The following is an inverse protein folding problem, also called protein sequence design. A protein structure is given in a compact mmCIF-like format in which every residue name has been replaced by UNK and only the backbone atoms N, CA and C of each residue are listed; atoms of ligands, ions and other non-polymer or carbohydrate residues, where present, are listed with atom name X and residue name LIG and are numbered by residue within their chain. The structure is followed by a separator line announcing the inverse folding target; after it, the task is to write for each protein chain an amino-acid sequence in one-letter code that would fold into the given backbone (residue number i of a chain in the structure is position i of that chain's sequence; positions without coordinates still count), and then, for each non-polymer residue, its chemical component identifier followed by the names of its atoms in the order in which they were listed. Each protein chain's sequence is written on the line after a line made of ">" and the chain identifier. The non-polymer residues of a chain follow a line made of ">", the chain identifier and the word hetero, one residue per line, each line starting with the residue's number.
data_IF_939315664990
#
_entry.id   IF_939315664990
#
_cell.length_a   1.000
_cell.length_b   1.000
_cell.length_c   1.000
_cell.angle_alpha   90.00
_cell.angle_beta   90.00
_cell.angle_gamma   90.00
#
_symmetry.space_group_name_H-M   'P 1'
#
loop_
_entity.id
_entity.type
_entity.pdbx_description
1 polymer ?
#
# COMPACT_ATOMS: atom_id res chain seq x y z
N UNK A 1 -16.01 8.35 -1.41
CA UNK A 1 -14.44 7.79 -1.66
C UNK A 1 -15.43 6.78 -1.22
N UNK A 2 -15.80 5.26 -1.37
CA UNK A 2 -16.50 4.53 -0.93
C UNK A 2 -15.12 3.05 -1.12
N UNK A 3 -15.10 2.24 -0.58
CA UNK A 3 -14.01 0.96 -0.21
C UNK A 3 -14.86 0.24 -1.42
N UNK A 4 -15.61 0.07 -1.67
CA UNK A 4 -16.09 -0.82 -2.99
C UNK A 4 -16.34 0.12 -4.23
N UNK A 5 -15.76 1.10 -4.74
CA UNK A 5 -15.61 1.09 -5.54
C UNK A 5 -15.00 0.90 -6.92
N UNK A 6 -15.79 0.54 -8.05
CA UNK A 6 -15.22 0.21 -9.36
C UNK A 6 -13.66 -0.11 -9.44
N UNK A 7 -13.26 1.17 -9.07
CA UNK A 7 -11.48 1.46 -9.50
C UNK A 7 -11.11 0.63 -8.12
N UNK A 8 -11.56 1.05 -6.43
CA UNK A 8 -10.80 0.20 -5.63
C UNK A 8 -10.92 -1.56 -5.36
N UNK A 9 -12.09 -1.76 -6.00
CA UNK A 9 -12.56 -3.45 -6.18
C UNK A 9 -11.56 -4.07 -7.06
N UNK A 10 -11.19 -3.32 -8.40
CA UNK A 10 -10.59 -3.69 -9.76
C UNK A 10 -8.44 -3.44 -8.95
N UNK A 11 -8.15 -2.18 -8.41
CA UNK A 11 -7.56 -2.73 -7.50
C UNK A 11 -7.13 -3.68 -6.59
N UNK A 12 -7.93 -4.06 -5.75
CA UNK A 12 -7.97 -5.05 -4.75
C UNK A 12 -8.06 -6.10 -5.67
N UNK A 13 -8.62 -6.53 -6.72
CA UNK A 13 -8.63 -8.18 -7.45
C UNK A 13 -7.16 -8.33 -8.17
N UNK A 14 -6.33 -6.96 -8.35
CA UNK A 14 -5.26 -7.03 -8.98
C UNK A 14 -3.77 -7.39 -7.98
N UNK A 15 -4.24 -7.00 -6.99
CA UNK A 15 -3.37 -7.06 -5.77
C UNK A 15 -3.75 -8.92 -5.06
N UNK A 16 -4.68 -9.62 -4.96
CA UNK A 16 -5.03 -10.39 -4.85
C UNK A 16 -4.66 -12.03 -6.07
N UNK A 17 -4.57 -11.32 -6.68
CA UNK A 17 -4.07 -12.05 -8.43
C UNK A 17 -2.94 -11.84 -7.97
N UNK A 18 -2.01 -10.99 -8.18
CA UNK A 18 -0.66 -11.25 -7.82
C UNK A 18 -0.25 -11.90 -6.30
N UNK A 19 -0.98 -11.90 -5.68
CA UNK A 19 -0.53 -12.34 -4.36
C UNK A 19 -0.81 -13.85 -4.60
N UNK A 20 -1.47 -14.42 -4.92
CA UNK A 20 -1.88 -15.71 -5.52
C UNK A 20 -1.03 -16.08 -5.99
N UNK A 21 -0.55 -15.37 -7.39
CA UNK A 21 0.11 -15.93 -8.15
C UNK A 21 2.28 -16.24 -7.64
N UNK A 22 1.95 -15.54 -6.35
CA UNK A 22 3.60 -15.42 -5.13
C UNK A 22 3.31 -16.85 -4.54
N UNK A 23 1.99 -17.34 -4.17
CA UNK A 23 1.85 -18.36 -2.86
C UNK A 23 1.45 -19.96 -4.30
N UNK A 24 1.66 -20.93 -3.37
CA UNK A 24 1.55 -21.99 -3.53
C UNK A 24 1.24 -22.95 -1.80
N UNK A 25 0.10 -22.58 -1.73
CA UNK A 25 -0.87 -22.27 -0.56
C UNK A 25 -0.12 -22.11 0.66
N UNK A 26 0.40 -22.57 1.68
CA UNK A 26 1.07 -21.51 2.92
C UNK A 26 2.80 -21.12 2.40
N UNK A 27 2.91 -21.61 1.02
CA UNK A 27 4.48 -21.54 1.02
C UNK A 27 4.30 -20.26 -0.40
N UNK A 28 5.57 -19.22 0.34
CA UNK A 28 5.63 -18.04 -0.93
C UNK A 28 6.68 -18.80 -1.38
N UNK A 29 6.55 -18.05 -2.44
CA UNK A 29 8.11 -18.32 -3.84
C UNK A 29 9.11 -17.35 -3.52
N UNK A 30 8.74 -15.91 -3.41
CA UNK A 30 9.76 -14.49 -2.99
C UNK A 30 9.26 -13.90 -1.89
N UNK A 31 9.72 -13.46 -1.48
CA UNK A 31 9.93 -12.16 -0.24
C UNK A 31 8.99 -11.37 -0.56
N UNK A 32 7.91 -11.38 0.55
CA UNK A 32 6.94 -10.27 0.18
C UNK A 32 7.08 -8.95 0.88
N UNK A 33 6.79 -7.88 0.24
CA UNK A 33 7.53 -6.55 0.42
C UNK A 33 6.40 -5.58 0.68
N UNK A 34 5.33 -5.16 1.73
CA UNK A 34 4.28 -4.42 1.65
C UNK A 34 4.64 -2.89 1.79
N UNK A 35 4.16 -2.08 1.01
CA UNK A 35 3.76 -0.81 0.84
C UNK A 35 2.73 -0.08 1.65
N UNK A 36 2.98 0.60 2.89
CA UNK A 36 1.55 1.24 3.44
C UNK A 36 0.56 1.85 2.36
N UNK A 37 -0.86 1.80 2.94
CA UNK A 37 -1.52 2.46 2.01
C UNK A 37 -1.33 3.62 2.14
N UNK A 38 -0.86 4.49 3.02
CA UNK A 38 -0.38 6.14 2.77
C UNK A 38 0.50 6.29 1.43
N UNK A 39 1.23 5.45 1.00
CA UNK A 39 1.83 5.71 -0.23
C UNK A 39 1.12 5.57 -1.49
N UNK A 40 0.10 4.82 -1.45
CA UNK A 40 -0.60 4.38 -2.96
C UNK A 40 -1.90 6.32 -2.30
N UNK A 41 -2.41 6.13 -1.20
CA UNK A 41 -3.29 7.18 -1.14
C UNK A 41 -2.68 8.72 -1.76
N UNK A 42 -1.16 8.84 -1.56
CA UNK A 42 -0.24 9.82 -1.71
C UNK A 42 -0.33 9.89 -2.74
N UNK A 43 0.10 8.55 -3.58
CA UNK A 43 0.34 8.67 -5.17
C UNK A 43 -1.04 8.63 -5.98
N UNK A 44 -2.10 8.47 -5.94
CA UNK A 44 -3.48 8.18 -6.34
C UNK A 44 -4.02 9.75 -6.27
N UNK A 45 -3.84 10.53 -5.08
CA UNK A 45 -4.03 11.92 -5.20
C UNK A 45 -3.29 12.85 -5.95
N UNK A 46 -2.43 11.96 -6.26
CA UNK A 46 -0.89 12.75 -7.12
C UNK A 46 -2.05 13.46 -8.79
N UNK A 47 -2.83 12.38 -8.90
CA UNK A 47 -3.90 12.66 -9.89
C UNK A 47 -4.31 14.55 -9.86
N UNK A 48 -4.55 14.80 -8.95
CA UNK A 48 -5.06 15.77 -8.42
C UNK A 48 -3.86 17.02 -7.65
N UNK A 49 -3.02 16.34 -7.77
CA UNK A 49 -1.81 17.81 -7.32
C UNK A 49 -0.40 17.96 -8.15
N UNK A 50 -1.33 19.33 -8.36
CA UNK A 50 -0.29 20.55 -9.62
C UNK A 50 1.08 20.60 -9.11
N UNK A 51 1.72 19.86 -7.83
CA UNK A 51 2.71 20.54 -7.50
C UNK A 51 4.24 19.30 -7.71
N UNK A 52 4.82 19.43 -8.55
CA UNK A 52 6.55 19.42 -8.44
C UNK A 52 7.26 20.33 -7.57
N UNK A 53 8.47 19.78 -7.22
CA UNK A 53 9.48 20.56 -6.46
C UNK A 53 10.26 21.85 -6.95
N UNK A 54 9.53 21.97 -8.46
CA UNK A 54 10.08 23.03 -9.20
C UNK A 54 8.82 23.69 -9.38
N UNK A 55 8.40 24.76 -8.07
CA UNK A 55 7.49 25.84 -8.24
C UNK A 55 7.99 26.95 -9.10
N UNK A 56 6.86 26.79 -9.96
CA UNK A 56 6.82 28.04 -10.78
C UNK A 56 5.28 28.60 -11.22
N UNK A 57 5.21 29.42 -9.95
CA UNK A 57 3.51 29.93 -10.20
C UNK A 57 3.72 30.90 -11.39
N UNK A 58 2.98 30.69 -12.23
CA UNK A 58 2.07 31.66 -13.67
C UNK A 58 1.31 32.54 -12.73
N UNK A 59 1.66 33.98 -13.38
CA UNK A 59 0.79 35.10 -12.95
C UNK A 59 -0.14 35.03 -14.07
N UNK A 60 -1.64 35.75 -13.33
CA UNK A 60 -3.11 35.63 -13.85
C UNK A 60 -3.05 35.98 -14.99
N UNK A 61 -2.99 35.99 -16.05
CA UNK A 61 -2.43 37.00 -16.84
C UNK A 61 -3.13 36.90 -18.55
N UNK A 62 -3.65 35.37 -18.69
CA UNK A 62 -3.95 34.50 -20.05
C UNK A 62 -5.41 34.87 -20.28
N UNK A 63 -6.12 35.65 -21.65
CA UNK A 63 -7.27 35.60 -22.12
C UNK A 63 -7.66 34.37 -22.87
N UNK A 64 -8.88 33.37 -22.48
CA UNK A 64 -9.13 32.41 -23.08
C UNK A 64 -9.90 31.17 -22.04
N UNK A 65 -10.32 30.61 -23.11
CA UNK A 65 -11.75 29.72 -22.06
C UNK A 65 -11.04 28.64 -21.41
N UNK A 66 -10.93 28.91 -20.03
CA UNK A 66 -10.03 28.02 -19.01
C UNK A 66 -10.44 26.72 -18.78
N UNK A 67 -12.04 26.01 -19.40
CA UNK A 67 -12.05 25.10 -19.06
C UNK A 67 -11.59 24.13 -19.67
N UNK A 68 -11.71 24.27 -21.04
CA UNK A 68 -11.54 23.35 -22.18
C UNK A 68 -9.76 23.45 -21.93
N UNK A 69 -9.06 24.24 -22.13
CA UNK A 69 -7.96 24.42 -22.00
C UNK A 69 -6.95 23.11 -20.44
N UNK A 70 -7.73 23.27 -19.29
CA UNK A 70 -7.62 22.48 -18.54
C UNK A 70 -7.59 20.80 -18.85
N UNK A 71 -8.51 20.76 -19.53
CA UNK A 71 -9.27 19.32 -19.50
C UNK A 71 -8.39 18.92 -21.12
N UNK A 72 -7.43 19.59 -22.10
CA UNK A 72 -6.72 19.38 -23.01
C UNK A 72 -5.31 19.22 -22.15
N UNK A 73 -5.40 19.87 -21.28
CA UNK A 73 -3.54 20.07 -20.84
C UNK A 73 -3.79 18.31 -20.05
N UNK A 74 -4.54 18.20 -19.27
CA UNK A 74 -4.40 16.99 -18.54
C UNK A 74 -4.46 16.01 -19.29
N UNK A 75 -5.49 15.68 -19.87
CA UNK A 75 -5.18 13.97 -21.25
C UNK A 75 -3.60 14.61 -21.78
N UNK A 76 -3.24 15.18 -22.15
CA UNK A 76 -2.05 15.71 -22.65
C UNK A 76 -0.70 15.07 -21.95
N UNK A 77 -1.16 15.72 -20.31
CA UNK A 77 -0.26 15.24 -19.47
C UNK A 77 -0.62 14.04 -19.10
N UNK A 78 -1.56 13.46 -18.93
CA UNK A 78 -1.65 11.98 -18.91
C UNK A 78 -1.46 11.17 -20.10
N UNK A 79 -1.27 11.62 -21.23
CA UNK A 79 -0.88 10.49 -22.26
C UNK A 79 1.02 10.99 -22.32
N UNK A 80 1.68 11.79 -22.07
CA UNK A 80 3.06 12.02 -22.03
C UNK A 80 3.80 11.92 -20.28
N UNK A 81 2.87 11.47 -19.50
CA UNK A 81 3.84 10.87 -18.17
C UNK A 81 4.22 10.00 -18.45
N UNK A 82 5.75 10.53 -18.14
CA UNK A 82 6.28 8.80 -17.99
C UNK A 82 6.22 8.21 -17.09
N UNK A 83 6.29 6.62 -17.28
CA UNK A 83 6.32 5.41 -16.48
C UNK A 83 6.67 6.38 -15.03
N UNK A 84 6.40 5.85 -13.85
CA UNK A 84 6.77 6.59 -12.28
C UNK A 84 8.26 5.21 -11.84
N UNK A 85 9.22 5.48 -11.95
CA UNK A 85 9.84 4.61 -11.06
C UNK A 85 10.56 4.68 -9.89
N UNK A 86 9.63 3.86 -9.07
CA UNK A 86 9.68 3.84 -7.78
C UNK A 86 11.32 3.01 -7.32
N UNK A 87 11.62 3.74 -6.11
CA UNK A 87 12.95 3.59 -5.93
C UNK A 87 12.50 1.93 -5.43
N UNK A 88 11.12 1.90 -4.13
CA UNK A 88 11.19 0.62 -4.03
C UNK A 88 11.16 -0.67 -4.58
N UNK A 89 10.10 -0.19 -6.01
CA UNK A 89 10.38 -1.24 -7.18
C UNK A 89 11.50 -1.74 -7.16
N UNK A 90 12.71 -0.67 -7.45
CA UNK A 90 13.79 -1.05 -8.20
C UNK A 90 14.82 -1.65 -7.24
N UNK A 91 14.40 -1.88 -5.57
CA UNK A 91 15.27 -2.30 -4.87
C UNK A 91 14.74 -3.86 -4.44
N UNK A 92 13.51 -3.56 -4.45
CA UNK A 92 12.70 -4.93 -4.43
C UNK A 92 12.87 -5.86 -5.59
N UNK A 93 12.82 -5.80 -6.68
CA UNK A 93 12.81 -6.68 -7.50
C UNK A 93 14.66 -6.48 -8.05
N UNK A 94 15.73 -5.94 -7.57
CA UNK A 94 16.93 -6.41 -7.36
C UNK A 94 17.43 -7.34 -6.59
N UNK A 95 16.47 -7.46 -5.48
CA UNK A 95 16.64 -8.57 -4.39
C UNK A 95 16.01 -9.68 -4.78
N UNK A 96 15.08 -9.17 -6.00
CA UNK A 96 14.34 -11.00 -6.32
C UNK A 96 12.77 -11.11 -5.23
N UNK A 97 12.45 -9.56 -4.62
CA UNK A 97 11.79 -9.62 -4.00
C UNK A 97 10.00 -9.26 -4.32
N UNK A 98 9.12 -9.40 -4.10
CA UNK A 98 7.98 -9.04 -4.66
C UNK A 98 6.90 -7.65 -3.76
N UNK A 99 6.50 -6.99 -5.06
CA UNK A 99 6.23 -5.73 -4.31
C UNK A 99 4.83 -5.69 -3.87
N UNK A 100 3.86 -5.34 -3.00
CA UNK A 100 2.80 -5.33 -3.09
C UNK A 100 1.91 -3.61 -2.84
N UNK A 101 1.17 -3.19 -3.18
CA UNK A 101 0.23 -2.21 -2.56
C UNK A 101 -0.63 -2.42 -2.01
N UNK A 102 -0.92 -1.62 -1.21
CA UNK A 102 -2.30 -2.22 -0.44
C UNK A 102 -3.30 -1.48 -1.32
N UNK A 103 -4.58 -2.15 -1.13
CA UNK A 103 -5.98 -1.38 -1.68
C UNK A 103 -6.42 -0.90 -0.79
N UNK A 104 -6.80 0.19 -1.23
CA UNK A 104 -7.34 1.30 0.00
C UNK A 104 -8.35 0.92 0.24
N UNK A 105 -8.46 1.05 2.42
CA UNK A 105 -9.27 0.98 2.91
C UNK A 105 -9.17 -0.73 3.20
N UNK A 106 -8.45 -1.42 2.55
CA UNK A 106 -8.36 -2.93 3.54
C UNK A 106 -6.59 -3.81 4.13
N UNK A 107 -6.61 -2.63 5.24
CA UNK A 107 -5.19 -3.11 5.65
C UNK A 107 -5.36 -4.47 6.26
N UNK A 108 -6.22 -4.84 6.69
CA UNK A 108 -6.57 -6.34 6.61
C UNK A 108 -6.48 -7.71 6.15
N UNK A 109 -5.68 -6.82 4.20
CA UNK A 109 -4.97 -7.86 3.53
C UNK A 109 -3.49 -8.14 3.54
N UNK A 110 -3.15 -7.25 4.58
CA UNK A 110 -1.42 -7.05 5.08
C UNK A 110 -1.31 -7.93 6.44
N UNK A 111 -0.59 -9.01 6.21
CA UNK A 111 0.12 -9.79 7.84
C UNK A 111 0.48 -9.04 8.67
N UNK A 112 1.57 -8.48 8.31
CA UNK A 112 1.91 -7.11 8.69
C UNK A 112 1.27 -6.32 9.65
N UNK A 113 0.21 -5.94 9.75
CA UNK A 113 -0.74 -5.07 10.60
C UNK A 113 -1.32 -5.74 11.37
N UNK A 114 -1.69 -7.25 11.65
CA UNK A 114 -1.93 -7.94 12.35
C UNK A 114 -0.93 -7.65 13.68
N UNK A 115 0.89 -8.13 12.91
CA UNK A 115 1.42 -8.52 13.77
C UNK A 115 1.72 -7.22 14.48
N UNK A 116 1.82 -5.82 14.10
CA UNK A 116 1.88 -4.91 14.92
C UNK A 116 0.99 -4.49 15.37
N UNK A 117 -0.35 -5.13 15.21
CA UNK A 117 -1.15 -5.12 16.64
C UNK A 117 -1.00 -6.25 17.82
N UNK A 118 -0.73 -6.96 17.72
CA UNK A 118 -0.08 -8.17 19.04
C UNK A 118 1.04 -7.44 19.39
N UNK A 119 2.22 -6.77 18.31
CA UNK A 119 3.46 -5.94 19.05
C UNK A 119 2.60 -4.68 20.26
N UNK A 120 1.51 -3.86 19.76
CA UNK A 120 1.44 -2.57 20.30
C UNK A 120 0.78 -3.28 21.37
N UNK A 121 0.15 -4.27 21.14
CA UNK A 121 -1.12 -5.38 22.58
C UNK A 121 0.26 -5.31 23.81
N UNK A 122 1.26 -6.14 23.31
CA UNK A 122 1.89 -6.27 24.11
C UNK A 122 2.92 -5.19 25.07
N UNK A 123 2.82 -3.65 24.19
CA UNK A 123 3.49 -2.92 24.61
C UNK A 123 2.10 -1.89 25.49
N UNK A 124 0.88 -2.21 25.31
CA UNK A 124 -0.06 -1.05 25.95
C UNK A 124 0.08 -2.09 27.36
N UNK A 125 0.66 -3.11 27.64
CA UNK A 125 0.63 -3.84 29.41
C UNK A 125 1.83 -3.00 29.92
N UNK A 126 2.41 -2.88 29.31
CA UNK A 126 3.85 -1.90 30.03
C UNK A 126 4.40 -0.59 29.20
N UNK A 127 3.61 0.35 29.10
CA UNK A 127 3.62 1.44 27.83
C UNK A 127 5.26 2.43 28.25
N UNK A 128 5.62 2.70 27.46
CA UNK A 128 7.06 3.50 27.47
C UNK A 128 6.89 4.70 27.76
N UNK A 129 8.20 4.89 28.77
CA UNK A 129 8.26 6.20 29.34
C UNK A 129 9.33 7.30 28.36
N UNK A 130 9.76 6.74 27.55
CA UNK A 130 10.09 8.20 26.83
C UNK A 130 10.07 7.09 25.41
N UNK A 131 10.85 8.19 23.92
CA UNK A 131 11.15 7.66 22.47
C UNK A 131 12.24 6.17 22.72
N UNK A 132 13.03 7.09 23.41
CA UNK A 132 14.36 5.32 23.04
C UNK A 132 13.92 4.17 24.21
N UNK A 133 12.50 4.37 25.24
CA UNK A 133 11.88 3.40 25.43
C UNK A 133 11.03 2.52 24.42
N UNK A 134 10.43 3.38 24.14
CA UNK A 134 9.33 3.51 22.86
C UNK A 134 9.92 1.99 21.97
N UNK A 135 11.31 2.41 21.31
CA UNK A 135 12.23 1.88 19.97
C UNK A 135 12.81 0.58 21.18
N UNK A 136 13.13 0.42 22.08
CA UNK A 136 13.77 -0.57 23.07
C UNK A 136 12.34 -2.21 22.84
N UNK A 137 11.29 -1.23 23.47
CA UNK A 137 10.10 -2.15 23.39
C UNK A 137 9.82 -2.38 22.08
N UNK A 138 9.41 -1.63 21.19
CA UNK A 138 9.15 -2.38 19.79
C UNK A 138 10.29 -3.12 18.90
N UNK A 139 11.54 -3.02 19.17
CA UNK A 139 12.39 -4.09 19.10
C UNK A 139 12.43 -5.13 19.98
N UNK A 140 12.05 -5.06 21.22
CA UNK A 140 11.72 -6.89 22.23
C UNK A 140 10.72 -7.17 22.07
N UNK A 141 9.41 -6.40 21.21
CA UNK A 141 8.41 -7.19 21.09
C UNK A 141 8.51 -7.65 19.57
N UNK A 142 9.30 -7.27 18.54
CA UNK A 142 9.07 -7.70 17.16
C UNK A 142 10.27 -9.09 17.94
N UNK A 143 11.31 -9.11 18.62
CA UNK A 143 11.80 -10.35 18.87
C UNK A 143 11.13 -11.45 19.64
N UNK A 144 10.26 -11.51 20.17
CA UNK A 144 9.07 -11.79 21.13
C UNK A 144 8.27 -12.46 20.26
N UNK A 145 8.43 -12.26 18.84
CA UNK A 145 7.28 -13.22 18.04
C UNK A 145 8.14 -14.38 17.45
N UNK A 146 7.04 -15.24 18.12
CA UNK A 146 6.99 -16.72 17.55
C UNK A 146 6.91 -16.92 16.22
N UNK A 147 7.53 -18.00 15.54
CA UNK A 147 7.30 -18.27 14.31
C UNK A 147 5.23 -18.61 14.26
N UNK A 148 4.82 -19.39 14.92
CA UNK A 148 3.77 -19.70 15.04
C UNK A 148 2.54 -18.77 15.39
N UNK A 149 3.31 -17.37 16.09
CA UNK A 149 2.14 -16.27 15.91
C UNK A 149 2.39 -15.74 14.58
N UNK A 150 3.95 -15.94 13.82
CA UNK A 150 3.17 -15.28 12.28
C UNK A 150 2.47 -15.89 11.38
N UNK A 151 2.59 -17.39 11.35
CA UNK A 151 1.93 -18.49 10.53
C UNK A 151 0.26 -18.33 10.84
N UNK A 152 -0.26 -18.03 12.36
CA UNK A 152 -1.67 -17.99 12.61
C UNK A 152 -2.07 -16.50 12.59
N UNK A 153 -1.07 -15.69 12.17
CA UNK A 153 -1.60 -14.40 11.27
C UNK A 153 -1.57 -14.27 9.78
N UNK A 154 -1.01 -14.88 9.52
CA UNK A 154 -0.84 -15.50 7.64
C UNK A 154 -1.62 -16.05 7.33
N UNK A 155 -1.92 -17.14 8.04
CA UNK A 155 -3.13 -18.03 7.59
C UNK A 155 -4.71 -17.35 7.53
N UNK A 156 -4.78 -16.60 8.85
CA UNK A 156 -6.24 -15.54 8.83
C UNK A 156 -5.79 -14.77 7.81
N UNK A 157 -5.01 -14.24 7.12
CA UNK A 157 -4.83 -12.87 5.96
C UNK A 157 -5.34 -14.06 4.61
N UNK A 158 -4.87 -14.99 4.77
CA UNK A 158 -4.84 -15.63 3.52
C UNK A 158 -6.87 -16.52 3.43
N UNK A 159 -7.33 -16.58 4.83
CA UNK A 159 -8.69 -16.94 4.79
C UNK A 159 -9.80 -15.59 3.98
N UNK A 160 -9.29 -14.23 4.77
CA UNK A 160 -9.91 -12.71 4.16
C UNK A 160 -9.72 -13.03 2.56
N UNK A 161 -8.17 -12.99 2.10
CA UNK A 161 -8.27 -13.08 0.77
C UNK A 161 -9.43 -14.06 0.11
N UNK A 162 -9.29 -15.61 0.41
CA UNK A 162 -10.21 -16.06 -0.39
C UNK A 162 -11.46 -15.82 -0.38
N UNK A 163 -12.16 -15.02 0.74
CA UNK A 163 -13.30 -14.93 0.85
C UNK A 163 -13.94 -13.41 -0.44
N UNK A 164 -13.06 -12.41 -0.22
CA UNK A 164 -13.17 -11.67 -1.48
C UNK A 164 -12.82 -12.46 -2.87
N UNK A 165 -12.05 -13.61 -2.92
CA UNK A 165 -11.55 -14.05 -4.53
C UNK A 165 -13.13 -14.92 -4.71
N UNK A 166 -13.74 -15.45 -3.75
CA UNK A 166 -14.79 -16.21 -4.43
C UNK A 166 -16.06 -15.34 -4.43
N UNK A 167 -16.26 -14.18 -3.71
CA UNK A 167 -17.42 -13.18 -3.76
C UNK A 167 -16.73 -12.56 -5.49
N UNK A 168 -15.40 -12.49 -5.70
CA UNK A 168 -15.37 -11.82 -7.08
C UNK A 168 -15.91 -12.88 -8.68
N UNK A 169 -15.80 -13.89 -8.35
CA UNK A 169 -16.31 -14.86 -9.38
C UNK A 169 -18.45 -15.03 -9.01
N UNK A 170 -18.66 -14.82 -8.52
CA UNK A 170 -20.38 -14.66 -7.94
C UNK A 170 -21.14 -13.09 -9.01
#
# INVERSE_FOLDING_TARGET
>A
MYADSEANIAFRNEYLKTKTANHAGTIVDRPEVYLDEAFCNANHVRGQTWLSSDNIRYNKNGKGDRVANRNVLLSLTKLNKPTAIYAANTIATRYKHTLYYTPPYHPTLQPIELIWGLVKNRIAADPPKSGADAVTKVLAGINAIKPQEWLNRFSHVQKIENDFILCSKS
#
